data_IF_063991451070
#
_entry.id   IF_063991451070
#
_cell.length_a   1.000
_cell.length_b   1.000
_cell.length_c   1.000
_cell.angle_alpha   90.00
_cell.angle_beta   90.00
_cell.angle_gamma   90.00
#
_symmetry.space_group_name_H-M   'P 1'
#
loop_
_entity.id
_entity.type
_entity.pdbx_description
1 polymer ?
#
# COMPACT_ATOMS: atom_id res chain seq x y z
N UNK A 1 19.38 -1.85 -39.23
CA UNK A 1 19.60 -0.45 -37.79
C UNK A 1 18.08 -0.66 -37.34
N UNK A 2 17.95 -1.22 -36.24
CA UNK A 2 16.65 -0.96 -35.50
C UNK A 2 16.24 -0.07 -35.39
N UNK A 3 14.44 0.69 -35.69
CA UNK A 3 14.61 2.54 -35.47
C UNK A 3 14.02 1.88 -33.93
N UNK A 4 14.73 3.25 -33.29
CA UNK A 4 14.31 2.88 -31.34
C UNK A 4 13.34 3.69 -31.99
N UNK A 5 12.23 2.85 -31.94
CA UNK A 5 10.47 3.46 -31.51
C UNK A 5 10.53 3.82 -30.23
N UNK A 6 9.65 4.97 -29.87
CA UNK A 6 9.52 5.33 -28.41
C UNK A 6 8.72 4.75 -27.53
N UNK A 7 7.42 4.46 -28.47
CA UNK A 7 6.60 3.58 -27.84
C UNK A 7 7.49 2.45 -26.84
N UNK A 8 7.83 1.37 -27.44
CA UNK A 8 8.03 0.25 -26.80
C UNK A 8 9.60 0.61 -26.02
N UNK A 9 10.32 1.63 -26.07
CA UNK A 9 11.62 1.73 -25.03
C UNK A 9 10.52 2.39 -24.05
N UNK A 10 9.80 3.03 -24.21
CA UNK A 10 9.04 3.81 -23.00
C UNK A 10 8.33 2.81 -22.32
N UNK A 11 7.56 1.76 -22.93
CA UNK A 11 6.15 1.53 -22.56
C UNK A 11 6.75 0.99 -20.94
N UNK A 12 7.36 1.06 -20.29
CA UNK A 12 7.50 1.07 -18.77
C UNK A 12 6.64 1.52 -18.22
N UNK A 13 7.00 3.33 -18.85
CA UNK A 13 6.66 4.56 -17.90
C UNK A 13 5.10 4.45 -18.66
N UNK A 14 4.42 4.15 -19.65
CA UNK A 14 3.30 4.65 -20.00
C UNK A 14 2.39 3.32 -19.04
N UNK A 15 2.90 2.27 -18.78
CA UNK A 15 1.96 1.60 -18.36
C UNK A 15 1.86 2.01 -16.74
N UNK A 16 3.02 2.32 -16.35
CA UNK A 16 3.23 2.86 -14.97
C UNK A 16 2.52 4.01 -14.72
N UNK A 17 1.92 5.16 -15.54
CA UNK A 17 1.50 6.17 -15.55
C UNK A 17 -0.34 5.60 -15.45
N UNK A 18 -0.80 4.68 -16.73
CA UNK A 18 -2.41 4.33 -16.36
C UNK A 18 -2.59 3.86 -14.89
N UNK A 19 -1.36 2.39 -14.67
CA UNK A 19 -1.62 2.05 -13.36
C UNK A 19 -2.09 3.15 -12.33
N UNK A 20 -0.92 4.15 -11.78
CA UNK A 20 -1.60 5.04 -11.08
C UNK A 20 -2.51 5.42 -11.52
N UNK A 21 -2.89 6.29 -12.62
CA UNK A 21 -4.49 6.29 -12.62
C UNK A 21 -5.26 5.36 -12.47
N UNK A 22 -5.41 4.55 -12.57
CA UNK A 22 -6.53 3.12 -12.03
C UNK A 22 -6.91 2.89 -10.56
N UNK A 23 -5.38 2.78 -9.94
CA UNK A 23 -5.32 3.14 -8.33
C UNK A 23 -6.44 4.40 -8.00
N UNK A 24 -6.07 5.34 -8.62
CA UNK A 24 -6.35 6.70 -8.23
C UNK A 24 -8.59 6.38 -8.48
N UNK A 25 -8.42 6.08 -9.60
CA UNK A 25 -10.03 5.83 -10.05
C UNK A 25 -10.72 4.72 -9.33
N UNK A 26 -10.38 3.98 -8.57
CA UNK A 26 -10.79 3.01 -7.90
C UNK A 26 -11.12 1.44 -8.41
N UNK A 27 -10.04 1.51 -9.93
CA UNK A 27 -10.06 0.22 -10.43
C UNK A 27 -8.65 -0.34 -9.75
N UNK A 28 -8.58 -0.75 -8.43
CA UNK A 28 -7.10 -1.33 -7.98
C UNK A 28 -6.71 -2.24 -8.67
N UNK A 29 -7.99 -3.72 -8.63
CA UNK A 29 -7.96 -4.80 -9.85
C UNK A 29 -7.24 -4.67 -10.91
N UNK A 30 -7.29 -3.89 -12.31
CA UNK A 30 -6.69 -3.28 -12.74
C UNK A 30 -5.32 -3.00 -12.69
N UNK A 31 -4.92 -2.17 -11.83
CA UNK A 31 -3.94 -1.75 -11.30
C UNK A 31 -2.65 -2.69 -11.01
N UNK A 32 -3.54 -3.32 -10.41
CA UNK A 32 -2.50 -4.84 -9.50
C UNK A 32 -2.21 -5.96 -11.15
N UNK A 33 -3.04 -5.77 -12.16
CA UNK A 33 -2.95 -6.33 -13.07
C UNK A 33 -1.62 -5.71 -13.90
N UNK A 34 -1.50 -4.52 -14.30
CA UNK A 34 -0.47 -4.14 -14.90
C UNK A 34 0.61 -3.99 -14.46
N UNK A 35 0.91 -3.83 -12.86
CA UNK A 35 1.57 -3.87 -11.86
C UNK A 35 2.35 -4.76 -11.31
N UNK A 36 1.53 -6.34 -11.89
CA UNK A 36 2.28 -7.62 -11.75
C UNK A 36 2.75 -8.32 -13.00
N UNK A 37 2.05 -7.74 -14.02
CA UNK A 37 2.40 -8.73 -15.27
C UNK A 37 3.62 -8.38 -15.74
N UNK A 38 4.14 -9.36 -16.47
CA UNK A 38 5.45 -9.36 -17.42
C UNK A 38 4.57 -8.51 -18.61
N UNK A 39 5.53 -7.60 -19.31
CA UNK A 39 4.64 -7.46 -20.84
C UNK A 39 6.00 -7.32 -21.91
N UNK A 40 5.38 -7.56 -22.83
CA UNK A 40 6.31 -7.37 -24.24
C UNK A 40 5.47 -6.71 -25.41
N UNK A 41 6.63 -5.68 -26.04
CA UNK A 41 5.70 -4.81 -27.01
C UNK A 41 6.42 -5.88 -28.34
N UNK A 42 5.40 -6.50 -29.24
CA UNK A 42 5.55 -6.20 -30.89
C UNK A 42 5.43 -5.59 -31.66
N UNK A 43 6.82 -4.77 -32.53
CA UNK A 43 7.26 -3.80 -33.12
C UNK A 43 6.37 -3.90 -34.49
N UNK A 44 5.93 -2.92 -34.96
CA UNK A 44 5.32 -2.78 -36.54
C UNK A 44 4.48 -3.68 -36.64
N UNK A 45 3.52 -3.92 -35.89
CA UNK A 45 2.34 -4.80 -36.39
C UNK A 45 1.25 -4.17 -36.94
N UNK A 46 1.03 -2.68 -37.23
CA UNK A 46 -0.11 -2.14 -38.16
C UNK A 46 0.54 -0.80 -38.21
N UNK A 47 0.35 -0.21 -39.61
CA UNK A 47 0.65 0.80 -40.10
C UNK A 47 0.29 1.62 -40.54
N UNK A 48 -0.24 2.78 -40.27
CA UNK A 48 -1.59 4.32 -40.39
C UNK A 48 -0.96 4.91 -41.51
N UNK A 49 -1.16 4.76 -42.78
CA UNK A 49 -0.93 5.51 -44.36
C UNK A 49 -0.97 6.90 -44.19
N UNK A 50 -2.53 7.47 -43.66
CA UNK A 50 -3.34 8.62 -43.59
C UNK A 50 -2.59 9.58 -43.19
N UNK A 51 -1.62 9.72 -42.36
CA UNK A 51 -0.87 10.66 -41.65
C UNK A 51 0.74 10.76 -41.57
N UNK A 52 1.10 10.65 -43.33
CA UNK A 52 2.32 10.84 -43.35
C UNK A 52 3.01 9.12 -43.14
N UNK A 53 2.46 8.48 -42.51
CA UNK A 53 3.11 6.58 -42.05
C UNK A 53 3.26 6.84 -40.33
N UNK A 54 2.39 6.09 -39.85
CA UNK A 54 2.20 6.07 -38.52
C UNK A 54 2.34 4.77 -37.96
N UNK A 55 3.65 3.87 -37.45
CA UNK A 55 3.96 2.58 -36.96
C UNK A 55 3.40 1.91 -35.54
N UNK A 56 2.03 1.25 -35.93
CA UNK A 56 1.52 0.81 -34.49
C UNK A 56 2.24 -0.54 -34.21
N UNK A 57 2.46 -0.49 -32.25
CA UNK A 57 2.73 -1.95 -31.90
C UNK A 57 1.95 -2.23 -30.76
N UNK A 58 1.76 -3.55 -30.91
CA UNK A 58 1.03 -4.25 -29.85
C UNK A 58 1.62 -4.44 -28.46
N UNK A 59 1.06 -4.56 -27.34
CA UNK A 59 1.63 -4.85 -26.29
C UNK A 59 0.47 -6.23 -26.14
N UNK A 60 1.75 -7.03 -25.43
CA UNK A 60 1.39 -8.50 -24.61
C UNK A 60 1.41 -8.03 -23.32
N UNK A 61 0.30 -8.60 -22.07
CA UNK A 61 0.64 -8.68 -21.41
C UNK A 61 0.54 -9.88 -20.45
N UNK A 62 1.36 -10.13 -19.72
CA UNK A 62 1.61 -11.97 -19.61
C UNK A 62 1.06 -11.57 -18.07
N UNK A 63 -0.27 -12.21 -18.08
CA UNK A 63 -0.67 -12.08 -16.58
C UNK A 63 -0.62 -13.47 -15.35
N UNK A 64 -0.33 -12.81 -14.59
CA UNK A 64 -0.66 -14.13 -13.24
C UNK A 64 -1.87 -14.53 -13.28
N UNK A 65 -1.71 -16.30 -12.56
CA UNK A 65 -2.96 -16.88 -12.78
C UNK A 65 -4.40 -16.44 -11.76
N UNK A 66 -3.57 -16.01 -10.65
CA UNK A 66 -4.34 -15.15 -9.65
C UNK A 66 -5.02 -14.13 -9.79
N UNK A 67 -4.72 -13.11 -11.02
CA UNK A 67 -5.19 -12.14 -11.64
C UNK A 67 -6.08 -11.98 -12.80
N UNK A 68 -6.26 -13.51 -13.55
CA UNK A 68 -6.75 -13.79 -14.74
C UNK A 68 -7.97 -13.02 -14.66
N UNK A 69 -8.85 -13.43 -13.00
CA UNK A 69 -10.18 -13.30 -12.11
C UNK A 69 -10.68 -11.99 -12.47
N UNK A 70 -9.21 -11.33 -13.04
CA UNK A 70 -9.90 -9.39 -12.49
C UNK A 70 -10.11 -8.97 -14.48
N UNK A 71 -9.83 -10.15 -15.33
CA UNK A 71 -10.46 -10.01 -16.56
C UNK A 71 -11.15 -10.68 -17.25
N UNK A 72 -12.21 -11.23 -16.88
CA UNK A 72 -13.65 -11.57 -17.05
C UNK A 72 -13.60 -11.39 -18.91
N UNK A 73 -14.02 -13.02 -19.53
CA UNK A 73 -13.70 -13.07 -20.73
C UNK A 73 -15.17 -12.15 -21.16
N UNK A 74 -16.01 -11.91 -20.75
CA UNK A 74 -17.10 -11.12 -21.37
C UNK A 74 -16.97 -9.67 -21.37
N UNK A 75 -16.19 -9.44 -20.62
CA UNK A 75 -15.26 -8.29 -20.30
C UNK A 75 -13.98 -7.83 -20.96
N UNK A 76 -13.31 -8.67 -21.42
CA UNK A 76 -12.16 -8.68 -21.79
C UNK A 76 -11.42 -7.37 -22.74
N UNK A 77 -12.37 -7.79 -24.10
CA UNK A 77 -12.35 -6.99 -25.19
C UNK A 77 -12.40 -5.26 -24.50
N UNK A 78 -13.96 -5.04 -23.89
CA UNK A 78 -13.65 -3.86 -23.16
C UNK A 78 -12.87 -3.27 -22.76
N UNK A 79 -11.94 -3.88 -21.70
CA UNK A 79 -10.48 -3.88 -21.21
C UNK A 79 -9.44 -3.68 -21.64
N UNK A 80 -9.18 -4.37 -22.76
CA UNK A 80 -8.40 -4.40 -23.98
C UNK A 80 -8.36 -2.89 -24.75
N UNK A 81 -9.51 -2.53 -25.08
CA UNK A 81 -9.72 -1.50 -25.80
C UNK A 81 -9.74 0.03 -24.28
N UNK A 82 -9.95 -0.31 -23.51
CA UNK A 82 -9.84 0.83 -22.74
C UNK A 82 -8.25 1.29 -22.29
N UNK A 83 -7.34 -0.08 -21.99
CA UNK A 83 -6.38 0.36 -21.95
C UNK A 83 -5.37 0.95 -23.16
N UNK A 84 -5.86 -0.01 -24.31
CA UNK A 84 -4.86 0.85 -25.78
C UNK A 84 -5.41 1.96 -25.64
N UNK A 85 -6.68 2.65 -25.25
CA UNK A 85 -6.83 3.96 -25.16
C UNK A 85 -6.28 5.01 -24.07
N UNK A 86 -5.93 4.60 -23.38
CA UNK A 86 -5.60 4.69 -22.25
C UNK A 86 -3.51 5.06 -22.10
N UNK A 87 -3.54 4.17 -22.83
CA UNK A 87 -1.96 4.21 -23.38
C UNK A 87 -1.89 4.90 -24.40
N UNK A 88 -2.34 4.85 -25.27
CA UNK A 88 -2.54 6.03 -26.81
C UNK A 88 -2.58 7.88 -25.95
N UNK A 89 -3.10 7.57 -25.04
CA UNK A 89 -3.38 9.24 -24.11
C UNK A 89 -2.21 9.34 -23.36
N UNK A 90 -1.57 8.25 -22.81
CA UNK A 90 -0.43 8.59 -22.08
C UNK A 90 0.68 8.73 -22.89
N UNK A 91 0.93 8.41 -24.18
CA UNK A 91 2.07 8.29 -25.15
C UNK A 91 2.11 9.09 -26.17
N UNK A 92 1.15 10.37 -25.92
CA UNK A 92 0.57 11.24 -27.27
C UNK A 92 1.93 12.16 -27.33
N UNK A 93 2.87 12.31 -26.83
CA UNK A 93 4.16 12.79 -27.24
C UNK A 93 4.96 12.31 -28.12
N UNK A 94 4.95 10.56 -28.27
CA UNK A 94 5.47 10.15 -29.67
C UNK A 94 4.51 10.10 -30.64
N UNK A 95 5.54 10.64 -31.34
CA UNK A 95 5.89 11.09 -32.85
C UNK A 95 5.42 10.13 -33.80
N UNK A 96 4.91 9.33 -34.59
CA UNK A 96 4.48 8.68 -35.63
C UNK A 96 4.40 7.34 -34.94
N UNK A 97 4.20 7.21 -34.11
CA UNK A 97 4.00 5.81 -33.49
C UNK A 97 2.53 5.84 -32.73
N UNK A 98 1.95 4.36 -32.49
CA UNK A 98 0.56 4.38 -31.72
C UNK A 98 0.11 2.85 -30.71
N UNK A 99 -0.17 2.60 -30.10
CA UNK A 99 -0.40 0.90 -29.39
C UNK A 99 -1.74 0.90 -30.22
N UNK A 100 -1.25 -0.38 -30.98
CA UNK A 100 -2.17 -0.77 -32.08
C UNK A 100 -3.51 -1.36 -31.26
N UNK A 101 -3.03 -2.67 -30.41
CA UNK A 101 -3.77 -3.48 -29.93
C UNK A 101 -3.31 -3.64 -28.32
N UNK A 102 -3.77 -4.59 -27.44
CA UNK A 102 -3.48 -5.25 -26.38
C UNK A 102 -3.56 -6.17 -25.59
N UNK A 103 -3.18 -7.46 -25.46
CA UNK A 103 -3.77 -8.61 -25.28
C UNK A 103 -3.28 -9.01 -24.05
N UNK A 104 -3.70 -9.99 -23.46
CA UNK A 104 -4.02 -10.47 -21.96
C UNK A 104 -3.01 -12.41 -22.20
N UNK A 105 -1.94 -12.08 -21.99
CA UNK A 105 -1.51 -14.14 -21.95
C UNK A 105 -1.31 -14.67 -20.92
N UNK A 106 -1.58 -15.88 -20.21
CA UNK A 106 -0.91 -16.40 -18.76
C UNK A 106 0.42 -16.33 -19.06
N UNK A 107 1.07 -15.78 -17.73
CA UNK A 107 2.05 -15.91 -17.46
C UNK A 107 2.79 -17.48 -16.94
N UNK A 108 3.38 -17.90 -17.96
CA UNK A 108 4.19 -19.36 -18.16
C UNK A 108 5.54 -18.64 -17.67
N UNK A 109 6.31 -18.99 -16.62
CA UNK A 109 7.55 -18.90 -15.86
C UNK A 109 8.38 -19.56 -16.25
N UNK A 110 8.26 -20.44 -17.31
CA UNK A 110 8.58 -22.02 -17.88
C UNK A 110 8.91 -21.67 -19.38
N UNK A 111 8.20 -20.77 -19.78
CA UNK A 111 8.60 -20.09 -21.41
C UNK A 111 10.07 -19.19 -21.53
N UNK A 112 11.18 -19.46 -22.15
CA UNK A 112 12.03 -18.96 -22.10
C UNK A 112 11.62 -17.39 -22.53
N UNK A 113 10.75 -17.07 -23.46
CA UNK A 113 10.14 -16.20 -24.51
C UNK A 113 9.68 -15.25 -23.16
N UNK A 114 8.89 -15.53 -22.26
CA UNK A 114 8.38 -14.93 -21.17
C UNK A 114 9.07 -14.60 -19.89
N UNK A 115 9.87 -15.68 -19.64
CA UNK A 115 10.96 -15.07 -18.47
C UNK A 115 11.74 -14.10 -19.06
N UNK A 116 11.97 -13.72 -19.94
CA UNK A 116 12.50 -12.77 -20.50
C UNK A 116 11.91 -11.37 -21.04
N UNK A 117 10.51 -11.83 -21.17
CA UNK A 117 9.64 -10.09 -21.13
C UNK A 117 9.85 -9.00 -19.92
N UNK A 118 9.77 -8.15 -20.00
CA UNK A 118 10.15 -7.14 -19.27
C UNK A 118 8.86 -6.58 -18.32
N UNK A 119 9.35 -6.58 -16.95
CA UNK A 119 8.26 -6.20 -16.08
C UNK A 119 7.91 -4.82 -14.85
N UNK A 120 7.30 -4.20 -14.31
CA UNK A 120 6.98 -3.15 -13.98
C UNK A 120 7.55 -3.50 -12.25
N UNK A 121 8.40 -4.46 -12.16
CA UNK A 121 9.07 -5.02 -11.02
C UNK A 121 8.32 -4.85 -9.91
N UNK A 122 7.08 -5.45 -9.59
CA UNK A 122 6.51 -5.83 -8.24
C UNK A 122 5.99 -7.23 -8.20
N UNK A 123 6.43 -8.00 -7.42
CA UNK A 123 6.33 -9.30 -7.46
C UNK A 123 4.60 -9.36 -7.07
N UNK A 124 3.76 -9.52 -7.20
CA UNK A 124 2.18 -9.04 -6.64
C UNK A 124 1.90 -10.36 -6.01
N UNK A 125 1.62 -9.76 -4.39
CA UNK A 125 0.84 -10.35 -3.62
C UNK A 125 -1.07 -10.59 -3.91
N UNK A 126 -1.38 -11.59 -3.90
CA UNK A 126 -3.18 -11.80 -3.74
C UNK A 126 -3.78 -10.92 -3.07
N UNK A 127 -4.78 -10.22 -3.10
CA UNK A 127 -5.11 -9.54 -2.01
C UNK A 127 -5.68 -10.78 -0.57
N UNK A 128 -6.22 -11.68 -1.26
CA UNK A 128 -6.61 -12.92 -0.24
C UNK A 128 -5.32 -13.31 0.46
N UNK A 129 -4.08 -13.33 -0.02
CA UNK A 129 -2.97 -13.68 0.36
C UNK A 129 -2.32 -12.26 1.36
N UNK A 130 -2.77 -11.32 0.99
CA UNK A 130 -2.61 -10.30 2.04
C UNK A 130 -3.40 -10.02 2.89
N UNK A 131 -4.65 -10.69 3.05
CA UNK A 131 -5.77 -10.71 4.25
C UNK A 131 -5.56 -11.80 4.94
N UNK A 132 -5.28 -12.50 4.92
CA UNK A 132 -4.23 -13.98 5.49
C UNK A 132 -3.31 -13.35 6.12
N UNK A 133 -2.10 -12.87 5.94
CA UNK A 133 -1.08 -12.32 6.53
C UNK A 133 -1.41 -11.14 7.04
N UNK A 134 -2.26 -10.17 7.05
CA UNK A 134 -2.12 -8.95 7.64
C UNK A 134 -3.58 -8.62 7.99
N UNK A 135 -3.57 -7.71 9.20
CA UNK A 135 -4.86 -7.20 9.35
C UNK A 135 -5.51 -6.59 8.27
N UNK A 136 -6.64 -6.33 8.11
CA UNK A 136 -7.08 -4.85 7.52
C UNK A 136 -6.79 -3.56 7.83
N UNK A 137 -6.79 -2.43 6.79
CA UNK A 137 -6.30 -1.56 7.37
C UNK A 137 -5.30 -0.99 8.27
N UNK A 138 -4.84 -1.68 8.79
CA UNK A 138 -3.55 -1.45 9.46
C UNK A 138 -1.82 -1.64 8.67
N UNK A 139 -1.22 -0.54 9.33
CA UNK A 139 0.39 -0.53 8.65
C UNK A 139 1.14 -2.38 8.96
N UNK A 140 1.82 -2.96 7.62
CA UNK A 140 2.18 -3.78 7.61
C UNK A 140 3.44 -4.03 7.93
N UNK A 141 3.83 -4.35 8.79
CA UNK A 141 5.56 -4.61 9.46
C UNK A 141 5.66 -6.02 9.34
N UNK A 142 7.21 -6.18 8.72
CA UNK A 142 7.92 -7.06 8.59
C UNK A 142 9.12 -7.00 9.76
N UNK A 143 8.69 -8.35 10.43
CA UNK A 143 10.05 -8.16 11.79
C UNK A 143 11.05 -9.30 11.16
N UNK A 144 12.17 -8.49 10.86
CA UNK A 144 13.15 -9.53 10.77
C UNK A 144 14.34 -9.78 11.99
N UNK A 145 14.34 -11.09 11.83
CA UNK A 145 14.59 -11.11 13.61
C UNK A 145 15.93 -12.50 13.63
N UNK A 146 16.51 -13.17 14.39
CA UNK A 146 16.83 -14.39 14.51
C UNK A 146 15.67 -15.26 15.29
N UNK A 147 15.77 -16.45 15.03
CA UNK A 147 14.91 -17.27 15.92
C UNK A 147 15.17 -17.65 17.39
N UNK A 148 16.50 -17.45 17.44
CA UNK A 148 16.66 -17.38 19.23
C UNK A 148 15.99 -16.43 19.85
N UNK A 149 15.64 -15.23 19.46
CA UNK A 149 14.82 -14.17 19.69
C UNK A 149 12.83 -13.79 19.25
N UNK A 150 12.66 -15.10 18.95
CA UNK A 150 11.17 -15.51 18.37
C UNK A 150 10.18 -14.83 18.77
N UNK A 151 10.19 -15.17 20.44
CA UNK A 151 9.40 -14.85 22.12
C UNK A 151 9.41 -13.25 21.85
N UNK A 152 10.76 -12.97 21.62
CA UNK A 152 10.54 -11.06 21.81
C UNK A 152 9.74 -10.69 20.41
N UNK A 153 10.29 -11.06 19.37
CA UNK A 153 9.66 -10.69 18.32
C UNK A 153 8.08 -10.80 18.11
N UNK A 154 7.29 -11.95 18.72
CA UNK A 154 6.04 -12.16 19.43
C UNK A 154 5.52 -10.76 20.08
N UNK A 155 6.20 -11.02 20.99
CA UNK A 155 5.62 -10.31 22.23
C UNK A 155 5.80 -8.85 21.86
N UNK A 156 6.83 -8.11 21.21
CA UNK A 156 6.95 -7.03 20.17
C UNK A 156 5.69 -6.57 19.48
N UNK A 157 5.19 -7.75 18.43
CA UNK A 157 4.16 -7.44 17.76
C UNK A 157 2.61 -7.28 18.09
N UNK A 158 2.76 -8.13 19.14
CA UNK A 158 1.59 -7.78 20.12
C UNK A 158 1.08 -6.81 20.86
N UNK A 159 2.14 -5.90 21.04
CA UNK A 159 2.72 -4.69 21.84
C UNK A 159 2.17 -3.70 20.53
N UNK A 160 2.78 -3.86 19.31
CA UNK A 160 2.27 -2.91 18.19
C UNK A 160 1.33 -2.92 17.43
N UNK A 161 0.25 -3.91 17.67
CA UNK A 161 -1.06 -4.07 17.41
C UNK A 161 -2.01 -3.12 17.91
N UNK A 162 -1.63 -2.05 19.05
CA UNK A 162 -2.15 -1.50 20.01
C UNK A 162 -2.23 -0.09 18.86
N UNK A 163 -1.23 -0.03 17.83
CA UNK A 163 -0.91 0.84 17.46
C UNK A 163 -1.39 1.10 15.90
N UNK A 164 -2.02 -0.04 15.72
CA UNK A 164 -2.66 -0.15 14.67
C UNK A 164 -1.29 -0.33 13.58
N UNK A 165 -0.43 -1.62 14.04
CA UNK A 165 0.49 -2.09 13.12
C UNK A 165 0.36 -3.59 13.30
N UNK A 166 0.02 -4.57 11.78
CA UNK A 166 -0.23 -5.87 11.83
C UNK A 166 1.36 -6.48 11.43
N UNK A 167 2.00 -7.15 12.76
CA UNK A 167 3.29 -7.13 12.18
C UNK A 167 3.60 -8.63 11.76
N UNK A 168 4.38 -9.36 11.02
CA UNK A 168 4.59 -10.86 10.51
C UNK A 168 5.78 -10.60 11.16
N UNK A 169 5.84 -11.80 11.95
CA UNK A 169 7.32 -12.31 12.55
C UNK A 169 8.05 -13.79 11.66
N UNK A 170 8.59 -13.37 10.97
CA UNK A 170 9.05 -14.48 10.15
C UNK A 170 9.97 -15.90 11.08
N UNK A 171 10.12 -17.14 10.69
CA UNK A 171 10.03 -17.97 11.40
C UNK A 171 11.64 -18.74 10.65
N UNK A 172 12.65 -19.10 11.20
CA UNK A 172 13.85 -19.51 10.52
C UNK A 172 14.13 -20.94 10.95
N UNK A 173 12.49 -21.37 11.77
CA UNK A 173 13.09 -22.60 12.48
C UNK A 173 11.69 -23.43 11.63
N UNK A 174 11.25 -23.78 10.13
CA UNK A 174 10.09 -25.02 9.75
C UNK A 174 11.07 -25.83 9.09
N UNK A 175 10.68 -27.09 9.03
CA UNK A 175 11.36 -27.79 8.22
C UNK A 175 11.24 -27.43 6.86
N UNK A 176 11.67 -27.62 5.76
CA UNK A 176 11.27 -27.23 4.18
C UNK A 176 10.16 -27.35 4.20
N UNK A 177 9.15 -26.66 4.21
CA UNK A 177 7.99 -26.67 3.20
C UNK A 177 7.83 -25.67 2.48
N UNK A 178 7.47 -25.67 1.13
CA UNK A 178 7.43 -24.86 -0.30
C UNK A 178 6.35 -24.04 0.49
N UNK A 179 4.95 -24.49 1.27
CA UNK A 179 4.14 -23.47 1.69
C UNK A 179 4.92 -22.16 2.02
N UNK A 180 5.89 -22.45 2.91
CA UNK A 180 6.07 -21.44 4.32
C UNK A 180 7.36 -20.28 3.43
N UNK A 181 8.04 -21.10 2.27
CA UNK A 181 8.56 -19.95 2.10
C UNK A 181 7.51 -19.07 1.13
N UNK A 182 6.69 -19.13 0.45
CA UNK A 182 5.79 -19.14 -0.30
C UNK A 182 5.29 -17.66 0.54
N UNK A 183 4.88 -17.91 1.99
CA UNK A 183 4.17 -17.08 2.65
C UNK A 183 5.23 -15.57 3.19
N UNK A 184 6.69 -16.15 3.82
CA UNK A 184 7.67 -15.08 3.91
C UNK A 184 7.62 -14.25 2.44
N UNK A 185 7.64 -14.44 1.07
CA UNK A 185 7.91 -14.04 -0.19
C UNK A 185 6.78 -13.20 -0.17
N UNK A 186 5.86 -13.54 -0.18
CA UNK A 186 4.33 -13.27 0.18
C UNK A 186 4.44 -11.49 1.00
N UNK A 187 4.98 -11.72 2.05
CA UNK A 187 4.76 -11.05 3.13
C UNK A 187 6.08 -9.70 2.95
N UNK A 188 7.33 -10.25 2.62
CA UNK A 188 8.11 -9.52 1.75
C UNK A 188 7.88 -8.67 1.13
N UNK A 189 7.06 -8.51 -0.23
CA UNK A 189 6.48 -8.64 -1.37
C UNK A 189 5.22 -7.25 -0.87
N UNK A 190 4.31 -7.48 0.05
CA UNK A 190 3.05 -6.28 0.34
C UNK A 190 3.45 -6.06 2.17
N UNK A 191 4.22 -5.82 2.71
CA UNK A 191 4.98 -5.14 3.32
C UNK A 191 5.08 -3.68 3.23
N UNK A 192 4.39 -2.56 4.21
CA UNK A 192 5.04 -1.29 4.00
C UNK A 192 6.40 -0.59 4.94
N UNK A 193 6.71 -1.49 5.96
CA UNK A 193 7.85 -1.24 6.83
C UNK A 193 8.74 -2.74 6.83
N UNK A 194 9.81 -2.90 6.79
CA UNK A 194 10.71 -3.70 6.95
C UNK A 194 11.56 -2.76 9.03
N UNK A 195 11.53 -4.05 10.13
CA UNK A 195 11.78 -3.69 11.39
C UNK A 195 13.15 -4.60 11.68
N UNK A 196 14.04 -4.20 11.69
CA UNK A 196 15.66 -5.07 11.82
C UNK A 196 15.58 -5.19 13.30
N UNK A 197 15.34 -6.42 13.98
CA UNK A 197 15.21 -6.34 15.32
C UNK A 197 17.07 -6.80 15.92
N UNK A 198 17.71 -5.86 16.01
CA UNK A 198 19.27 -6.06 15.82
C UNK A 198 19.41 -7.01 17.04
N UNK A 199 20.27 -7.99 17.41
CA UNK A 199 20.69 -9.08 18.51
C UNK A 199 22.49 -9.45 18.01
N UNK A 200 22.54 -9.49 18.88
CA UNK A 200 24.44 -9.86 18.49
C UNK A 200 24.81 -10.80 17.39
N UNK A 201 23.72 -11.83 16.70
CA UNK A 201 24.01 -12.58 15.45
C UNK A 201 23.07 -12.08 14.40
N UNK A 202 22.14 -11.06 14.38
CA UNK A 202 20.96 -11.23 13.13
C UNK A 202 21.96 -11.04 11.92
N UNK A 203 23.48 -10.65 11.90
CA UNK A 203 23.62 -10.59 10.45
C UNK A 203 24.75 -11.42 10.54
N UNK A 204 24.58 -12.83 11.30
CA UNK A 204 25.41 -13.99 10.68
C UNK A 204 23.98 -15.06 10.21
N UNK A 205 22.87 -14.20 9.86
CA UNK A 205 21.75 -15.43 9.29
C UNK A 205 21.70 -14.60 7.77
N UNK A 206 21.59 -15.82 6.81
CA UNK A 206 21.79 -15.64 5.62
C UNK A 206 20.24 -15.22 5.23
N UNK A 207 19.62 -15.84 5.65
CA UNK A 207 17.98 -14.99 5.46
C UNK A 207 17.34 -13.68 6.18
N UNK A 208 17.95 -13.05 7.18
CA UNK A 208 17.58 -11.86 7.48
C UNK A 208 18.55 -10.78 7.39
N UNK A 209 19.48 -11.50 6.23
CA UNK A 209 20.25 -10.26 4.95
C UNK A 209 19.75 -10.50 3.96
N UNK A 210 19.10 -11.50 3.25
CA UNK A 210 18.45 -11.83 2.16
C UNK A 210 16.81 -10.63 2.16
N UNK A 211 16.57 -10.66 3.48
CA UNK A 211 15.11 -10.06 4.12
C UNK A 211 15.06 -8.24 3.85
N UNK A 212 16.59 -8.27 4.48
CA UNK A 212 16.94 -6.50 4.91
C UNK A 212 17.59 -6.18 3.14
N UNK A 213 17.88 -6.81 2.83
CA UNK A 213 18.56 -6.73 0.91
C UNK A 213 17.26 -6.64 -0.19
N UNK A 214 16.57 -7.72 0.27
CA UNK A 214 14.82 -7.44 -0.36
C UNK A 214 14.32 -5.77 -0.08
N UNK A 215 14.41 -5.46 1.13
CA UNK A 215 13.48 -3.92 1.48
C UNK A 215 14.61 -3.19 1.19
N UNK A 216 15.91 -2.64 1.03
CA UNK A 216 16.41 -1.86 0.95
C UNK A 216 16.28 -1.95 -1.17
N UNK A 217 16.47 -3.18 -1.21
CA UNK A 217 16.12 -2.93 -3.27
C UNK A 217 15.14 -2.66 -3.94
N UNK A 218 13.98 -2.39 -3.15
CA UNK A 218 12.56 -1.93 -3.28
C UNK A 218 12.07 -0.32 -2.88
N UNK A 219 13.16 -0.15 -1.88
CA UNK A 219 13.52 1.12 -1.33
C UNK A 219 11.87 1.33 -0.21
N UNK A 220 11.81 0.12 0.73
CA UNK A 220 10.68 -0.27 1.71
C UNK A 220 11.63 0.94 2.72
N UNK A 221 10.83 1.52 3.96
CA UNK A 221 11.41 2.22 5.08
C UNK A 221 11.71 0.93 5.79
N UNK A 222 13.49 0.76 6.31
CA UNK A 222 13.75 0.30 7.60
C UNK A 222 14.14 0.82 8.50
N UNK A 223 13.04 0.45 9.56
CA UNK A 223 13.30 0.88 11.04
C UNK A 223 14.47 -0.28 11.68
N UNK A 224 15.47 0.32 12.62
CA UNK A 224 16.21 -0.80 12.98
C UNK A 224 15.92 -0.55 14.35
N UNK A 225 15.47 -1.42 15.42
CA UNK A 225 15.80 -1.53 16.91
C UNK A 225 16.90 -2.67 17.31
N UNK A 226 17.97 -2.07 17.70
CA UNK A 226 19.00 -2.58 18.73
C UNK A 226 18.57 -2.90 20.32
N UNK A 227 18.51 -4.29 20.91
CA UNK A 227 18.69 -4.74 22.03
C UNK A 227 19.98 -5.38 22.48
N UNK A 228 20.91 -5.38 21.44
CA UNK A 228 22.54 -5.79 22.16
C UNK A 228 23.22 -4.61 21.76
N UNK A 229 24.52 -4.94 21.63
CA UNK A 229 25.68 -4.15 22.12
C UNK A 229 26.09 -3.77 20.86
N UNK A 230 25.77 -4.23 19.67
CA UNK A 230 25.97 -4.13 18.37
C UNK A 230 25.54 -2.92 17.32
N UNK A 231 25.36 -2.47 16.48
CA UNK A 231 25.36 -1.54 16.02
C UNK A 231 24.91 -2.05 14.56
N UNK A 232 23.84 -1.22 13.63
CA UNK A 232 23.35 -1.72 12.29
C UNK A 232 24.66 -1.72 11.31
N UNK A 233 24.74 -2.73 10.28
CA UNK A 233 25.88 -2.93 9.35
C UNK A 233 25.72 -2.47 7.86
N UNK A 234 26.36 -2.06 7.21
CA UNK A 234 26.06 -1.91 5.69
C UNK A 234 25.25 -0.71 5.59
N UNK A 235 24.50 -1.12 4.31
CA UNK A 235 23.54 -0.10 3.86
C UNK A 235 22.43 0.72 5.49
N UNK A 236 22.07 -0.04 6.13
CA UNK A 236 21.26 0.15 7.26
C UNK A 236 21.85 1.07 8.17
N UNK A 237 22.81 1.31 8.05
CA UNK A 237 24.37 1.85 9.46
C UNK A 237 23.35 3.60 8.93
N UNK A 238 23.37 3.72 7.53
CA UNK A 238 23.13 4.75 7.52
C UNK A 238 22.35 5.89 8.48
N UNK A 239 21.31 5.26 9.22
CA UNK A 239 20.12 5.72 9.97
C UNK A 239 20.25 5.52 11.48
N UNK A 240 20.35 6.02 12.42
CA UNK A 240 20.31 5.83 13.67
C UNK A 240 19.53 4.72 14.52
N UNK A 241 19.41 3.54 14.79
CA UNK A 241 19.03 2.43 14.88
C UNK A 241 18.28 3.08 16.51
N UNK A 242 17.12 2.62 16.77
CA UNK A 242 16.83 3.20 18.36
C UNK A 242 17.43 1.87 19.02
N UNK A 243 17.69 2.51 20.49
CA UNK A 243 18.46 1.81 21.33
C UNK A 243 17.00 1.16 22.18
N UNK A 244 16.90 0.01 21.88
CA UNK A 244 15.61 -0.38 22.67
C UNK A 244 16.28 -1.12 23.94
N UNK A 245 15.00 -2.14 24.54
CA UNK A 245 15.22 -2.90 25.99
C UNK A 245 15.26 -4.15 25.85
N UNK A 246 16.10 -5.14 26.00
CA UNK A 246 15.59 -7.05 26.01
C UNK A 246 14.85 -7.13 26.61
N UNK A 247 14.05 -6.27 27.83
CA UNK A 247 13.20 -6.79 29.23
C UNK A 247 12.12 -6.07 28.55
N UNK A 248 11.45 -5.25 27.94
CA UNK A 248 10.43 -4.21 28.03
C UNK A 248 10.07 -3.94 25.98
N UNK A 249 9.14 -5.35 25.70
CA UNK A 249 9.07 -5.20 24.38
C UNK A 249 7.80 -3.80 24.04
N UNK A 250 6.98 -3.60 25.51
CA UNK A 250 6.29 -2.37 25.12
C UNK A 250 6.76 -1.29 24.87
N UNK A 251 7.78 -0.93 25.74
CA UNK A 251 8.69 0.32 25.47
C UNK A 251 9.25 0.61 23.99
N UNK A 252 9.49 -0.37 23.49
CA UNK A 252 10.41 -0.54 21.92
C UNK A 252 9.11 -0.72 20.95
N UNK A 253 8.10 -1.18 21.14
CA UNK A 253 6.69 -0.63 20.22
C UNK A 253 6.92 0.54 20.15
N UNK A 254 6.47 1.40 21.67
CA UNK A 254 5.82 3.19 21.76
C UNK A 254 7.08 3.54 20.62
N UNK A 255 8.54 3.69 20.74
CA UNK A 255 9.86 3.83 20.15
C UNK A 255 9.91 3.28 18.93
N UNK A 256 9.73 2.44 18.13
CA UNK A 256 9.26 1.84 16.65
C UNK A 256 7.99 3.03 16.67
N UNK A 257 6.92 3.08 17.00
CA UNK A 257 5.84 3.37 16.70
C UNK A 257 6.10 4.84 16.37
N UNK A 258 6.69 5.65 16.88
CA UNK A 258 6.98 6.66 17.22
C UNK A 258 7.73 7.09 15.90
N UNK A 259 8.45 6.04 15.58
CA UNK A 259 9.77 6.21 14.44
C UNK A 259 8.70 5.86 12.70
N UNK A 260 7.88 4.72 13.50
CA UNK A 260 7.03 4.24 12.17
C UNK A 260 6.65 6.15 11.78
N UNK A 261 5.85 6.74 12.06
CA UNK A 261 5.10 7.65 12.50
C UNK A 261 5.42 8.89 11.80
N UNK A 262 6.60 9.55 12.52
CA UNK A 262 7.33 10.12 11.45
C UNK A 262 7.70 10.09 10.10
N UNK A 263 8.18 8.48 9.72
CA UNK A 263 8.39 8.18 8.44
C UNK A 263 7.38 7.87 7.20
N UNK A 264 6.15 7.76 7.31
CA UNK A 264 4.78 7.90 6.95
C UNK A 264 3.96 8.39 7.21
N UNK A 265 4.32 9.32 7.87
CA UNK A 265 3.40 10.88 8.02
C UNK A 265 3.00 11.15 6.38
N UNK A 266 1.45 11.43 5.86
CA UNK A 266 1.59 11.97 4.81
C UNK A 266 1.32 10.91 3.70
N UNK A 267 1.78 9.73 4.25
CA UNK A 267 1.26 8.45 3.19
C UNK A 267 -0.55 8.05 3.09
N UNK A 268 -0.96 7.74 2.42
CA UNK A 268 -2.19 7.48 2.17
C UNK A 268 -2.02 5.74 3.25
N UNK A 269 -1.61 5.00 3.64
CA UNK A 269 -1.48 4.14 4.30
C UNK A 269 -1.53 4.25 5.51
N UNK A 270 -0.62 5.42 5.82
CA UNK A 270 -0.71 5.97 7.36
C UNK A 270 -1.64 6.39 7.69
N UNK A 271 -2.50 7.26 7.13
CA UNK A 271 -3.77 7.89 7.64
C UNK A 271 -5.00 7.29 7.18
N UNK A 272 -4.93 5.97 6.67
CA UNK A 272 -6.09 4.82 6.77
C UNK A 272 -6.00 4.33 7.44
N UNK A 273 -4.41 3.21 8.50
CA UNK A 273 -4.23 2.60 9.76
C UNK A 273 -4.59 3.76 11.04
N UNK A 274 -4.45 5.13 11.01
CA UNK A 274 -4.73 6.06 11.95
C UNK A 274 -6.44 6.10 12.34
N UNK A 275 -7.17 6.41 11.11
CA UNK A 275 -8.30 6.31 10.86
C UNK A 275 -8.76 5.04 11.72
N UNK A 276 -8.54 3.86 11.32
CA UNK A 276 -9.02 2.61 11.50
C UNK A 276 -8.95 2.04 12.95
N UNK A 277 -7.46 2.97 13.30
CA UNK A 277 -7.52 2.81 14.74
C UNK A 277 -8.14 3.45 15.62
N UNK A 278 -8.26 4.66 15.24
CA UNK A 278 -9.82 5.47 15.88
C UNK A 278 -11.20 4.67 16.01
N UNK A 279 -11.49 4.21 14.79
CA UNK A 279 -12.72 3.84 14.32
C UNK A 279 -12.51 2.46 15.77
N UNK A 280 -11.72 1.70 15.92
CA UNK A 280 -11.51 0.35 16.71
C UNK A 280 -11.71 0.92 18.12
N UNK A 281 -11.87 2.53 18.73
CA UNK A 281 -11.57 2.32 19.94
C UNK A 281 -12.29 1.55 20.83
N UNK A 282 -11.97 1.02 22.10
CA UNK A 282 -13.03 -0.05 22.94
C UNK A 282 -13.06 0.67 24.27
N UNK A 283 -13.02 2.37 24.18
CA UNK A 283 -13.19 2.98 25.28
C UNK A 283 -13.13 4.58 25.09
N UNK A 284 -13.72 5.12 25.54
CA UNK A 284 -13.95 6.93 26.13
C UNK A 284 -12.61 7.15 25.71
N UNK A 285 -11.46 6.61 26.80
CA UNK A 285 -10.11 7.10 27.15
C UNK A 285 -9.58 7.18 26.02
N UNK A 286 -9.21 5.68 25.32
CA UNK A 286 -9.07 5.73 23.66
C UNK A 286 -9.51 6.25 22.57
N UNK A 287 -10.54 6.28 22.47
CA UNK A 287 -11.05 7.60 21.27
C UNK A 287 -11.19 8.65 21.80
N UNK A 288 -10.72 9.44 22.61
CA UNK A 288 -10.09 10.96 22.98
C UNK A 288 -9.09 10.85 22.38
N UNK A 289 -7.72 9.81 23.16
CA UNK A 289 -6.63 10.00 22.48
C UNK A 289 -6.29 9.45 21.71
N UNK A 290 -6.76 8.61 20.51
CA UNK A 290 -6.51 8.29 19.39
C UNK A 290 -7.36 9.42 18.07
N UNK A 291 -8.28 9.89 18.53
CA UNK A 291 -8.83 10.80 17.81
C UNK A 291 -7.91 12.47 17.68
N UNK A 292 -6.36 12.50 18.69
CA UNK A 292 -5.93 13.25 18.37
C UNK A 292 -4.61 13.25 17.56
N UNK A 293 -4.67 11.43 17.13
CA UNK A 293 -3.44 11.46 15.70
C UNK A 293 -4.55 11.77 14.50
N UNK A 294 -6.13 11.41 14.73
CA UNK A 294 -6.79 11.96 13.50
C UNK A 294 -6.34 13.53 13.23
N UNK A 295 -6.45 14.16 14.12
CA UNK A 295 -6.53 15.76 13.87
C UNK A 295 -5.08 16.55 13.57
N UNK A 296 -4.16 15.14 13.40
CA UNK A 296 -2.98 15.27 12.95
C UNK A 296 -2.80 15.67 11.52
N UNK A 297 -3.76 14.33 10.88
CA UNK A 297 -3.77 13.98 9.61
C UNK A 297 -3.74 15.05 8.67
N UNK A 298 -4.14 16.31 8.90
CA UNK A 298 -4.49 17.53 7.82
C UNK A 298 -5.79 17.22 7.08
N UNK A 299 -5.59 17.20 5.76
CA UNK A 299 -6.73 17.03 4.84
C UNK A 299 -7.26 15.74 4.99
N UNK A 300 -8.79 15.42 5.13
CA UNK A 300 -8.97 14.04 5.38
C UNK A 300 -9.83 14.13 3.86
N UNK A 301 -10.36 12.89 3.08
CA UNK A 301 -10.85 12.70 1.68
C UNK A 301 -11.94 12.80 2.59
N UNK A 302 -13.45 12.88 1.58
CA UNK A 302 -14.35 12.46 1.60
C UNK A 302 -15.37 10.83 2.32
N UNK A 303 -14.37 10.10 1.83
CA UNK A 303 -15.00 8.42 2.12
C UNK A 303 -13.91 8.57 3.50
N UNK A 304 -12.62 9.07 3.78
CA UNK A 304 -12.03 9.36 5.14
C UNK A 304 -13.36 10.20 6.62
N UNK A 305 -13.93 10.53 5.63
CA UNK A 305 -15.02 11.71 6.79
C UNK A 305 -16.34 10.62 6.71
N UNK A 306 -16.55 10.40 5.66
CA UNK A 306 -17.72 9.30 6.10
C UNK A 306 -17.46 8.41 6.67
N UNK A 307 -16.13 7.84 6.65
CA UNK A 307 -16.05 6.49 7.76
C UNK A 307 -15.70 6.87 8.89
N UNK A 308 -15.13 8.14 9.41
CA UNK A 308 -14.85 8.92 10.75
C UNK A 308 -16.61 9.41 11.48
N UNK A 309 -17.38 9.69 10.22
CA UNK A 309 -18.97 9.71 10.63
C UNK A 309 -19.89 8.67 11.21
N UNK A 310 -19.50 7.32 10.32
CA UNK A 310 -20.13 6.46 10.77
C UNK A 310 -19.36 6.07 12.18
N UNK A 311 -18.73 5.53 12.17
CA UNK A 311 -17.73 5.49 13.68
C UNK A 311 -18.30 5.96 14.90
N UNK A 312 -19.02 7.38 14.40
CA UNK A 312 -19.05 7.97 15.92
C UNK A 312 -20.54 7.95 15.48
N UNK A 313 -21.38 7.32 14.83
CA UNK A 313 -22.66 7.02 14.83
C UNK A 313 -23.11 5.67 15.18
N UNK A 314 -22.14 4.95 15.19
CA UNK A 314 -21.95 3.64 15.66
C UNK A 314 -21.51 3.19 16.81
N UNK A 315 -20.02 3.27 16.74
CA UNK A 315 -19.67 3.50 18.83
C UNK A 315 -20.01 4.29 19.02
N UNK A 316 -20.52 3.65 20.41
CA UNK A 316 -20.60 4.22 21.84
C UNK A 316 -19.56 4.92 22.41
N UNK A 317 -18.63 4.26 22.22
CA UNK A 317 -17.11 4.98 22.81
C UNK A 317 -16.35 6.20 22.20
N UNK A 318 -16.85 6.40 20.87
CA UNK A 318 -16.18 7.66 20.25
C UNK A 318 -17.80 8.17 20.68
N UNK A 319 -19.11 8.21 20.68
CA UNK A 319 -19.93 9.38 20.60
C UNK A 319 -20.32 9.90 21.91
N UNK A 320 -19.27 8.92 22.82
CA UNK A 320 -19.82 9.04 24.35
C UNK A 320 -18.70 10.08 25.15
N UNK A 321 -17.68 9.63 24.09
CA UNK A 321 -16.17 10.65 25.00
C UNK A 321 -16.24 11.66 25.15
N UNK A 322 -15.77 12.57 26.24
CA UNK A 322 -15.73 13.77 26.54
C UNK A 322 -14.85 14.35 26.05
N UNK A 323 -14.63 15.27 25.23
CA UNK A 323 -14.05 16.02 24.47
C UNK A 323 -14.51 16.26 22.60
N UNK A 324 -14.88 15.14 22.33
CA UNK A 324 -15.40 14.48 20.88
C UNK A 324 -16.95 15.20 20.95
N UNK A 325 -17.64 14.83 21.63
CA UNK A 325 -19.06 15.78 21.59
C UNK A 325 -19.10 16.78 22.33
N UNK A 326 -18.55 17.32 23.65
CA UNK A 326 -18.66 18.46 23.78
C UNK A 326 -18.09 19.57 23.70
N UNK A 327 -16.74 19.45 23.33
CA UNK A 327 -15.81 20.18 23.03
C UNK A 327 -15.80 20.67 21.31
N UNK A 328 -16.83 20.11 20.28
CA UNK A 328 -17.06 19.98 19.26
C UNK A 328 -15.71 20.04 18.15
N UNK A 329 -14.77 19.16 18.95
CA UNK A 329 -13.44 18.77 18.23
C UNK A 329 -13.57 18.28 16.87
N UNK A 330 -14.75 17.02 16.97
CA UNK A 330 -14.71 15.97 16.10
C UNK A 330 -14.93 17.34 14.75
N UNK A 331 -16.53 17.88 15.22
CA UNK A 331 -16.88 18.70 14.26
C UNK A 331 -16.29 19.65 13.18
N UNK A 332 -15.27 20.25 14.43
CA UNK A 332 -13.98 20.92 13.58
C UNK A 332 -13.39 20.35 12.72
N UNK A 333 -13.11 19.34 13.09
CA UNK A 333 -11.71 18.24 11.60
C UNK A 333 -12.92 18.09 10.76
N UNK A 334 -13.96 17.46 11.16
CA UNK A 334 -14.96 17.12 9.65
C UNK A 334 -15.34 18.61 8.75
N UNK A 335 -14.94 19.76 9.58
CA UNK A 335 -16.02 20.76 9.12
C UNK A 335 -14.66 21.93 8.26
N UNK A 336 -13.50 20.93 8.67
CA UNK A 336 -12.26 21.88 8.13
C UNK A 336 -11.47 20.99 6.75
N UNK A 337 -12.01 19.94 6.99
CA UNK A 337 -12.24 18.57 5.71
C UNK A 337 -12.65 18.72 4.51
N UNK A 338 -14.16 18.69 4.76
CA UNK A 338 -15.44 18.54 4.17
C UNK A 338 -15.97 19.12 3.34
N UNK A 339 -16.59 19.40 2.29
CA UNK A 339 -17.08 20.19 1.37
C UNK A 339 -18.68 20.28 2.06
N UNK A 340 -19.04 19.36 2.75
CA UNK A 340 -20.32 19.94 3.70
C UNK A 340 -19.94 20.31 5.06
N UNK A 341 -21.10 20.43 5.26
CA UNK A 341 -21.34 21.11 7.03
C UNK A 341 -22.18 20.02 7.33
N UNK A 342 -21.13 19.51 8.73
CA UNK A 342 -21.55 18.44 9.76
C UNK A 342 -21.89 19.22 10.94
N UNK A 343 -23.22 19.08 11.43
CA UNK A 343 -23.58 18.91 12.97
C UNK A 343 -23.84 17.82 13.72
N UNK A 344 -23.99 18.33 14.89
CA UNK A 344 -24.62 16.70 15.85
C UNK A 344 -26.24 17.53 16.44
N UNK A 345 -26.82 15.85 15.88
CA UNK A 345 -28.07 15.93 16.42
C UNK A 345 -28.96 14.62 16.90
N UNK A 346 -29.39 14.89 17.70
CA UNK A 346 -29.98 13.62 19.39
C UNK A 346 -28.09 12.54 18.81
N UNK A 347 -27.49 12.80 19.10
CA UNK A 347 -25.91 11.97 19.68
C UNK A 347 -25.93 12.08 18.23
N UNK A 348 -25.99 12.06 17.05
CA UNK A 348 -25.52 11.74 15.64
C UNK A 348 -25.03 12.88 15.02
N UNK A 349 -23.63 12.75 14.20
CA UNK A 349 -23.45 13.42 13.47
C UNK A 349 -24.42 13.47 11.94
N UNK A 350 -24.64 14.43 11.45
CA UNK A 350 -25.56 15.01 10.35
C UNK A 350 -25.26 15.67 9.56
N UNK A 351 -25.68 15.54 8.51
CA UNK A 351 -25.14 16.71 7.60
C UNK A 351 -26.42 17.92 7.22
N UNK A 352 -25.48 19.11 7.47
CA UNK A 352 -26.71 20.12 7.37
C UNK A 352 -26.65 20.76 6.12
N UNK A 353 -28.10 20.37 5.55
CA UNK A 353 -28.09 21.19 4.23
C UNK A 353 -28.20 22.92 4.19
N UNK A 354 -27.23 23.50 3.03
CA UNK A 354 -26.94 24.72 2.76
C UNK A 354 -28.45 25.84 3.07
N UNK A 355 -27.96 26.83 3.95
CA UNK A 355 -29.00 27.66 3.64
C UNK A 355 -29.99 27.91 2.76
N UNK A 356 -30.98 27.42 2.51
CA UNK A 356 -31.57 28.47 1.24
C UNK A 356 -31.84 29.76 1.11
N UNK A 357 -31.68 30.52 0.40
CA UNK A 357 -31.16 32.52 0.24
C UNK A 357 -32.99 32.62 0.60
N UNK A 358 -34.06 31.88 0.67
CA UNK A 358 -35.21 32.61 1.27
C UNK A 358 -35.10 32.65 2.80
N UNK A 359 -34.38 32.11 3.90
CA UNK A 359 -33.94 32.73 5.39
C UNK A 359 -33.06 33.51 5.57
N UNK A 360 -32.81 34.67 4.95
CA UNK A 360 -31.99 35.92 5.40
C UNK A 360 -33.41 36.46 5.43
N UNK A 361 -33.55 36.64 6.99
CA UNK A 361 -33.86 38.29 7.42
C UNK A 361 -33.23 39.16 6.91
N UNK A 362 -34.49 39.92 6.24
CA UNK A 362 -33.88 41.19 5.84
C UNK A 362 -33.48 42.55 6.63
#
# INVERSE_FOLDING_TARGET
MAGTYEIPRNMHRYLKRIATEYKRKESDDLSSVIESSKFRVIEETAYDNWNGGIDGHDLVLYVPDELMGYIPLDDQQDIQNKMREDLNKASSAAQREYVNDVHFEYLDESDDEIARASSLSTPFTSQDAKDRIWKSDSIKLFISHRDTHKADAHSLAEHLTEFGVSSFVAHDSIEPDEEWQGEIEKALQSMDVLLAFITDDLFDSAWTNQEIGFALGRSIPIVSIKVSTKDPVGFINKRQAINGKSDSQQENAKKIWATIEKRLSGKPIFNKAIIQRFINSNSFKEAKERFFSVAKLGSLTEDQIASLVDAFNTNDQISGSYGLKDGNWFLKILNQSSSKTHAISNNKVVIVPPKTEDEIPF
#
